data_IF_859261723795
#
_entry.id   IF_859261723795
#
_cell.length_a   1.000
_cell.length_b   1.000
_cell.length_c   1.000
_cell.angle_alpha   90.00
_cell.angle_beta   90.00
_cell.angle_gamma   90.00
#
_symmetry.space_group_name_H-M   'P 1'
#
loop_
_entity.id
_entity.type
_entity.pdbx_description
1 polymer ?
#
# COMPACT_ATOMS: atom_id res chain seq x y z
N UNK A 1 5.31 1.59 -11.62
CA UNK A 1 4.69 2.71 -9.93
C UNK A 1 6.17 1.80 -9.05
N UNK A 2 6.27 2.32 -8.35
CA UNK A 2 8.02 1.80 -6.89
C UNK A 2 6.71 1.87 -5.89
N UNK A 3 7.81 0.72 -4.98
CA UNK A 3 7.69 1.18 -3.66
C UNK A 3 8.79 1.55 -2.64
N UNK A 4 9.09 2.81 -2.50
CA UNK A 4 10.24 2.86 -1.42
C UNK A 4 10.03 1.90 -0.05
N UNK A 5 11.41 2.11 0.62
CA UNK A 5 11.12 1.57 2.23
C UNK A 5 9.81 2.12 3.06
N UNK A 6 9.99 1.87 4.24
CA UNK A 6 9.25 2.24 5.35
C UNK A 6 10.04 3.29 6.20
N UNK A 7 9.39 4.18 6.57
CA UNK A 7 9.89 5.58 7.61
C UNK A 7 11.20 4.62 8.65
N UNK A 8 10.50 3.53 8.72
CA UNK A 8 11.43 2.84 9.96
C UNK A 8 13.27 2.61 9.39
N UNK A 9 13.28 2.51 8.23
CA UNK A 9 14.36 2.18 7.57
C UNK A 9 15.10 2.92 7.03
N UNK A 10 16.30 2.87 7.55
CA UNK A 10 17.45 3.67 6.99
C UNK A 10 18.12 3.21 6.18
N UNK A 11 19.17 3.86 5.09
CA UNK A 11 20.02 3.71 4.28
C UNK A 11 21.63 3.88 4.68
N UNK A 12 22.16 2.71 5.58
CA UNK A 12 23.21 3.06 6.16
C UNK A 12 24.78 3.35 5.55
N UNK A 13 24.66 3.18 4.07
CA UNK A 13 25.01 3.42 3.47
C UNK A 13 25.86 4.56 2.76
N UNK A 14 25.38 5.96 3.21
CA UNK A 14 25.25 7.31 2.89
C UNK A 14 24.43 7.67 4.17
N UNK A 15 25.32 9.05 4.47
CA UNK A 15 25.24 9.30 5.59
C UNK A 15 25.28 11.24 5.25
N UNK A 16 24.79 12.10 6.18
CA UNK A 16 24.48 13.53 5.68
C UNK A 16 24.56 13.55 7.66
N UNK A 17 25.39 14.62 7.71
CA UNK A 17 26.14 15.11 9.12
C UNK A 17 26.44 13.86 9.69
N UNK A 18 27.16 12.45 9.07
CA UNK A 18 27.52 10.95 9.86
C UNK A 18 26.35 10.71 10.15
N UNK A 19 24.81 11.15 9.92
CA UNK A 19 23.75 10.44 10.21
C UNK A 19 23.25 9.41 9.22
N UNK A 20 22.87 8.32 8.88
CA UNK A 20 22.32 7.68 7.81
C UNK A 20 21.26 8.59 7.84
N UNK A 21 20.68 8.29 5.94
CA UNK A 21 20.03 8.42 5.40
C UNK A 21 18.32 7.80 5.80
N UNK A 22 17.64 7.98 5.47
CA UNK A 22 16.19 7.54 5.78
C UNK A 22 16.19 6.17 4.28
N UNK A 23 16.38 5.64 4.54
CA UNK A 23 15.78 4.64 3.19
C UNK A 23 14.55 5.01 2.35
N UNK A 24 13.53 5.63 3.04
CA UNK A 24 12.25 6.24 1.94
C UNK A 24 12.87 6.81 1.22
N UNK A 25 13.30 8.25 1.76
CA UNK A 25 14.16 9.55 0.66
C UNK A 25 14.73 8.68 -0.03
N UNK A 26 15.95 8.10 0.43
CA UNK A 26 16.77 7.57 -0.82
C UNK A 26 15.75 6.94 -2.16
N UNK A 27 15.04 5.70 -1.56
CA UNK A 27 14.79 5.24 -2.84
C UNK A 27 13.78 6.27 -3.33
N UNK A 28 12.89 7.18 -3.12
CA UNK A 28 12.39 7.82 -3.65
C UNK A 28 13.21 8.88 -4.72
N UNK A 29 13.77 9.38 -4.03
CA UNK A 29 14.42 10.77 -4.82
C UNK A 29 15.48 9.72 -6.34
N UNK A 30 16.24 8.91 -5.73
CA UNK A 30 16.82 8.20 -7.27
C UNK A 30 15.98 7.42 -8.62
N UNK A 31 14.68 7.08 -7.84
CA UNK A 31 13.85 6.76 -8.73
C UNK A 31 12.94 8.31 -9.55
N UNK A 32 12.68 8.81 -8.42
CA UNK A 32 12.45 9.99 -9.06
C UNK A 32 13.10 10.97 -9.67
N UNK A 33 14.42 11.39 -9.26
CA UNK A 33 15.38 12.14 -10.10
C UNK A 33 15.50 11.76 -11.71
N UNK A 34 15.92 10.56 -11.30
CA UNK A 34 16.71 9.99 -12.70
C UNK A 34 15.22 9.37 -13.93
N UNK A 35 14.29 9.26 -13.48
CA UNK A 35 13.38 8.79 -14.01
C UNK A 35 11.99 9.76 -14.35
N UNK A 36 11.72 10.75 -13.44
CA UNK A 36 10.26 11.76 -13.60
C UNK A 36 10.01 12.63 -14.05
N UNK A 37 10.83 13.17 -15.14
CA UNK A 37 10.86 13.88 -16.40
C UNK A 37 10.75 13.16 -17.73
N UNK A 38 11.36 12.17 -17.72
CA UNK A 38 11.15 10.81 -18.97
C UNK A 38 9.64 10.28 -19.13
N UNK A 39 9.64 9.79 -17.65
CA UNK A 39 7.87 9.42 -17.36
C UNK A 39 6.98 10.29 -17.77
N UNK A 40 6.89 11.60 -17.70
CA UNK A 40 5.92 12.66 -18.05
C UNK A 40 6.31 12.95 -19.57
N UNK A 41 7.38 12.81 -20.12
CA UNK A 41 7.71 12.85 -21.70
C UNK A 41 6.81 12.15 -22.73
N UNK A 42 6.55 10.52 -22.07
CA UNK A 42 6.06 9.77 -22.76
C UNK A 42 4.56 9.36 -22.39
N UNK A 43 3.92 10.08 -21.14
CA UNK A 43 2.85 10.27 -21.10
C UNK A 43 2.32 9.82 -19.82
N UNK A 44 3.29 9.40 -19.13
CA UNK A 44 2.82 8.51 -17.86
C UNK A 44 3.20 9.45 -16.59
N UNK A 45 3.32 8.93 -15.50
CA UNK A 45 3.75 9.92 -14.23
C UNK A 45 4.90 8.77 -13.46
N UNK A 46 5.38 9.73 -12.34
CA UNK A 46 6.54 9.00 -11.34
C UNK A 46 5.38 8.29 -10.21
N UNK A 47 4.78 7.00 -10.44
CA UNK A 47 4.01 6.38 -9.73
C UNK A 47 4.98 5.94 -8.31
N UNK A 48 3.95 6.08 -6.92
CA UNK A 48 4.52 5.32 -5.77
C UNK A 48 3.76 4.43 -5.28
N UNK A 49 4.19 3.64 -4.11
CA UNK A 49 3.34 3.05 -3.31
C UNK A 49 4.21 3.25 -2.14
N UNK A 50 3.06 3.62 -0.85
CA UNK A 50 3.71 4.02 0.23
C UNK A 50 3.25 3.22 1.26
N UNK A 51 4.27 2.34 1.75
CA UNK A 51 4.13 1.37 2.48
C UNK A 51 4.06 2.06 3.96
N UNK A 52 3.26 1.14 4.90
CA UNK A 52 3.24 0.66 6.48
C UNK A 52 3.22 2.17 7.08
N UNK A 53 2.26 3.01 6.81
CA UNK A 53 2.52 4.51 7.36
C UNK A 53 1.36 4.01 8.49
N UNK A 54 1.28 5.01 10.07
CA UNK A 54 1.03 4.95 11.01
C UNK A 54 0.16 6.34 11.29
N UNK A 55 0.22 7.26 10.65
CA UNK A 55 -0.58 8.43 11.50
C UNK A 55 -0.46 9.54 10.03
N UNK A 56 -1.42 10.18 9.75
CA UNK A 56 -1.30 10.90 8.79
C UNK A 56 -0.69 11.81 8.36
N UNK A 57 -0.07 12.45 9.43
CA UNK A 57 1.52 13.28 9.63
C UNK A 57 2.45 12.65 9.15
N UNK A 58 2.41 11.12 8.85
CA UNK A 58 3.64 10.49 8.09
C UNK A 58 2.70 10.78 6.35
N UNK A 59 1.53 10.67 6.26
CA UNK A 59 1.03 11.65 4.43
C UNK A 59 1.77 12.55 4.34
N UNK A 60 1.33 13.29 5.79
CA UNK A 60 1.80 14.96 5.43
C UNK A 60 2.87 15.41 5.01
N UNK A 61 4.21 14.02 5.69
CA UNK A 61 5.60 14.37 5.55
C UNK A 61 5.83 13.79 3.60
N UNK A 62 4.82 12.48 3.18
CA UNK A 62 5.52 12.47 1.50
C UNK A 62 4.70 13.30 0.96
N UNK A 63 3.75 14.38 1.72
CA UNK A 63 3.12 15.49 0.47
C UNK A 63 4.28 16.17 0.23
N UNK A 64 4.60 16.76 1.19
CA UNK A 64 5.96 17.72 1.66
C UNK A 64 7.26 17.49 0.72
N UNK A 65 7.65 15.90 0.72
CA UNK A 65 8.58 15.48 0.03
C UNK A 65 8.20 15.48 -1.64
N UNK A 66 7.03 15.63 -1.85
CA UNK A 66 6.69 15.33 -3.21
C UNK A 66 6.63 16.70 -3.64
N UNK A 67 5.93 18.01 -2.95
CA UNK A 67 5.98 19.30 -3.34
C UNK A 67 7.24 19.66 -3.37
N UNK A 68 8.06 19.46 -2.34
CA UNK A 68 9.69 19.83 -2.61
C UNK A 68 9.89 19.73 -4.16
N UNK A 69 10.10 17.80 -3.88
CA UNK A 69 10.89 17.49 -5.52
C UNK A 69 10.76 17.99 -6.54
N UNK A 70 9.12 17.80 -6.85
CA UNK A 70 8.67 18.40 -7.93
C UNK A 70 8.64 20.15 -8.35
N UNK A 71 9.01 20.89 -7.14
CA UNK A 71 9.53 22.18 -7.53
C UNK A 71 11.25 22.02 -7.85
N UNK A 72 12.02 21.15 -6.82
CA UNK A 72 13.35 21.07 -7.39
C UNK A 72 13.54 20.65 -8.89
N UNK A 73 12.93 19.95 -9.71
CA UNK A 73 13.16 19.53 -10.97
C UNK A 73 11.83 20.43 -11.97
N UNK A 74 11.53 21.71 -11.25
CA UNK A 74 10.68 22.48 -12.04
C UNK A 74 9.40 21.41 -12.71
N UNK A 75 8.70 20.37 -12.29
CA UNK A 75 7.90 19.72 -12.44
C UNK A 75 6.36 20.36 -11.98
N UNK A 76 5.27 20.34 -12.61
CA UNK A 76 4.10 20.61 -12.22
C UNK A 76 3.80 19.86 -11.17
N UNK A 77 2.88 20.41 -9.49
CA UNK A 77 2.46 20.17 -9.18
C UNK A 77 1.32 18.90 -9.12
N UNK A 78 1.33 17.74 -8.36
CA UNK A 78 0.44 16.80 -8.79
C UNK A 78 0.32 16.13 -9.84
N UNK A 79 1.71 16.19 -10.24
CA UNK A 79 2.22 15.20 -11.55
C UNK A 79 2.77 13.56 -10.40
N UNK A 80 3.08 13.63 -9.49
CA UNK A 80 3.46 12.93 -8.52
C UNK A 80 2.54 11.96 -8.37
N UNK A 81 2.08 10.51 -8.44
CA UNK A 81 0.64 9.97 -7.84
C UNK A 81 1.11 8.96 -6.89
N UNK A 82 0.31 8.77 -5.95
CA UNK A 82 0.83 7.55 -4.66
C UNK A 82 -0.31 6.89 -4.44
N UNK A 83 -0.18 5.51 -3.84
CA UNK A 83 -1.02 4.84 -4.01
C UNK A 83 -0.84 4.31 -2.25
N UNK A 84 -1.14 4.82 -1.39
CA UNK A 84 -1.50 4.27 -0.06
C UNK A 84 -1.53 2.88 0.69
N UNK A 85 -0.62 1.89 1.21
CA UNK A 85 -1.04 0.56 1.98
C UNK A 85 -1.79 1.21 3.39
N UNK A 86 -2.94 0.49 3.40
CA UNK A 86 -3.77 0.49 4.85
C UNK A 86 -2.99 -0.69 5.14
N UNK A 87 -2.00 -0.73 5.60
CA UNK A 87 -1.58 -2.24 6.19
C UNK A 87 -1.26 -1.88 7.45
N UNK A 88 -1.61 -1.29 8.56
CA UNK A 88 -1.57 -0.85 9.90
C UNK A 88 -2.96 -0.37 10.63
N UNK A 89 -3.17 -1.17 11.92
CA UNK A 89 -3.77 -0.84 12.67
C UNK A 89 -4.27 0.53 12.46
N UNK A 90 -3.39 1.63 13.26
CA UNK A 90 -3.44 2.60 13.25
C UNK A 90 -4.24 4.09 12.10
N UNK A 91 -3.18 3.20 10.97
CA UNK A 91 -3.71 3.88 9.67
C UNK A 91 -5.53 3.81 9.40
N UNK A 92 -5.79 2.30 9.56
CA UNK A 92 -7.34 2.39 9.29
C UNK A 92 -8.09 3.29 10.31
N UNK A 93 -8.11 4.00 11.08
CA UNK A 93 -8.83 5.18 11.77
C UNK A 93 -8.67 6.26 11.62
N UNK A 94 -7.69 6.29 10.37
CA UNK A 94 -7.47 7.97 9.42
C UNK A 94 -7.00 7.56 8.36
N UNK A 95 -7.74 7.17 7.70
CA UNK A 95 -7.96 6.74 6.20
C UNK A 95 -8.22 7.97 5.20
N UNK A 96 -9.67 8.77 6.12
CA UNK A 96 -9.98 9.61 5.24
C UNK A 96 -8.76 11.02 5.52
N UNK A 97 -8.12 10.96 6.70
CA UNK A 97 -6.80 12.61 6.88
C UNK A 97 -6.01 12.02 6.44
N UNK A 98 -5.54 10.50 5.76
CA UNK A 98 -4.50 10.40 4.64
C UNK A 98 -4.44 11.24 3.31
N UNK A 99 -5.74 10.51 2.71
CA UNK A 99 -6.16 11.02 1.91
C UNK A 99 -6.73 12.35 1.91
N UNK A 100 -6.51 13.04 2.71
CA UNK A 100 -6.92 14.76 3.03
C UNK A 100 -5.44 15.63 2.63
N UNK A 101 -4.21 14.86 3.46
CA UNK A 101 -2.91 15.88 3.73
C UNK A 101 -2.13 15.08 2.04
N UNK A 102 -2.82 13.66 1.93
CA UNK A 102 -2.61 13.66 0.43
C UNK A 102 -3.21 14.04 -1.06
N UNK A 103 -4.02 14.98 -0.82
CA UNK A 103 -5.63 15.07 -1.65
C UNK A 103 -4.81 15.50 -3.29
N UNK A 104 -3.55 15.70 -3.17
CA UNK A 104 -2.76 16.56 -4.72
C UNK A 104 -2.11 15.35 -5.25
N UNK A 105 -1.69 14.52 -4.74
CA UNK A 105 -0.79 13.26 -5.56
C UNK A 105 -1.49 11.94 -4.94
N UNK A 106 -2.89 11.82 -4.44
CA UNK A 106 -3.53 10.70 -4.04
C UNK A 106 -4.15 9.95 -5.40
N UNK A 107 -3.40 8.77 -4.93
CA UNK A 107 -4.50 7.93 -6.38
C UNK A 107 -5.40 6.65 -5.64
N UNK A 108 -5.46 6.35 -4.16
CA UNK A 108 -6.25 5.75 -3.46
C UNK A 108 -5.17 5.17 -1.88
N UNK A 109 -5.91 3.81 -2.21
CA UNK A 109 -5.52 3.37 -0.69
C UNK A 109 -5.90 1.70 -1.34
N UNK A 110 -4.86 1.24 -0.49
CA UNK A 110 -4.86 -0.39 -0.84
C UNK A 110 -5.19 -1.12 0.87
N UNK A 111 -5.77 -2.66 0.24
CA UNK A 111 -5.73 -3.37 1.46
C UNK A 111 -4.25 -4.52 1.98
N UNK A 112 -4.09 -4.45 2.76
CA UNK A 112 -3.00 -5.69 3.04
C UNK A 112 -3.46 -6.33 3.84
N UNK A 113 -3.34 -7.61 4.43
CA UNK A 113 -3.41 -8.38 4.77
C UNK A 113 -2.53 -8.77 6.10
N UNK A 114 -1.49 -9.70 5.98
CA UNK A 114 -0.29 -9.77 6.73
C UNK A 114 0.47 -8.73 7.55
N UNK A 115 0.83 -7.82 6.75
CA UNK A 115 0.89 -6.34 7.64
C UNK A 115 0.00 -5.65 8.33
N UNK A 116 -1.08 -5.90 8.42
CA UNK A 116 -2.23 -5.50 8.80
C UNK A 116 -2.69 -6.32 10.34
N UNK A 117 -2.64 -7.69 10.13
CA UNK A 117 -2.69 -8.93 11.03
C UNK A 117 -1.02 -8.22 12.03
N UNK A 118 -0.17 -8.62 11.89
CA UNK A 118 0.99 -7.95 12.10
C UNK A 118 0.74 -6.89 13.34
N UNK A 119 0.29 -5.47 12.49
CA UNK A 119 -0.23 -4.42 13.21
C UNK A 119 -0.77 -4.30 14.03
N UNK A 120 -2.30 -5.45 14.04
CA UNK A 120 -2.71 -5.73 15.12
C UNK A 120 -2.48 -6.28 15.95
N UNK A 121 -1.65 -7.41 15.78
CA UNK A 121 -1.03 -8.02 17.04
C UNK A 121 0.15 -7.26 17.41
N UNK A 122 0.99 -6.48 17.29
CA UNK A 122 1.82 -5.09 17.34
C UNK A 122 1.37 -4.76 18.69
N UNK A 123 0.08 -4.03 18.32
CA UNK A 123 -0.73 -2.79 18.53
C UNK A 123 -1.27 -3.32 20.25
N UNK A 124 -1.80 -4.51 19.90
CA UNK A 124 -2.68 -5.12 20.85
C UNK A 124 -1.82 -6.08 21.96
N UNK A 125 -0.85 -6.15 21.74
CA UNK A 125 0.30 -7.34 22.35
C UNK A 125 0.24 -6.94 24.10
N UNK A 126 -0.29 -6.02 24.73
CA UNK A 126 -0.38 -6.09 26.55
C UNK A 126 -1.89 -6.73 26.31
N UNK A 127 -3.20 -6.76 25.27
CA UNK A 127 -4.20 -7.27 26.11
C UNK A 127 -4.11 -8.64 25.75
N UNK A 128 -4.66 -9.34 27.18
CA UNK A 128 -4.80 -10.78 26.67
C UNK A 128 -6.33 -11.13 26.08
N UNK A 129 -6.85 -10.87 26.10
CA UNK A 129 -7.94 -10.84 25.07
C UNK A 129 -8.20 -10.64 23.76
N UNK A 130 -7.00 -9.84 22.90
CA UNK A 130 -6.69 -10.04 21.70
C UNK A 130 -5.62 -11.14 20.92
N UNK A 131 -5.86 -11.99 21.22
CA UNK A 131 -5.18 -13.18 20.99
C UNK A 131 -6.00 -13.78 19.68
N UNK A 132 -5.27 -13.35 18.16
CA UNK A 132 -5.40 -14.11 17.32
C UNK A 132 -5.30 -15.53 17.04
N UNK A 133 -6.38 -16.64 16.49
CA UNK A 133 -6.18 -17.72 15.73
C UNK A 133 -4.81 -18.22 14.65
N UNK A 134 -4.96 -19.16 14.62
CA UNK A 134 -3.88 -19.08 13.25
C UNK A 134 -3.57 -18.36 12.44
N UNK A 135 -2.79 -17.47 12.13
CA UNK A 135 -2.74 -17.05 10.94
C UNK A 135 -3.41 -17.19 9.36
N UNK A 136 -4.20 -18.52 9.07
CA UNK A 136 -4.48 -18.72 8.06
C UNK A 136 -5.99 -18.76 8.11
N UNK A 137 -6.34 -18.83 9.52
CA UNK A 137 -7.80 -18.55 9.80
C UNK A 137 -8.34 -17.43 9.49
N UNK A 138 -7.64 -16.27 9.92
CA UNK A 138 -7.66 -14.74 10.08
C UNK A 138 -7.52 -14.66 8.46
N UNK A 139 -9.22 -14.84 7.70
CA UNK A 139 -9.20 -14.52 6.52
C UNK A 139 -9.80 -13.34 6.06
N UNK A 140 -9.82 -12.51 4.86
CA UNK A 140 -10.37 -11.37 4.25
C UNK A 140 -11.76 -11.29 4.89
N UNK A 141 -12.42 -12.28 5.38
CA UNK A 141 -13.90 -12.67 5.54
C UNK A 141 -14.23 -12.83 7.21
N UNK A 142 -13.19 -12.24 7.87
CA UNK A 142 -13.54 -12.15 9.33
C UNK A 142 -14.11 -10.98 9.73
N UNK A 143 -14.64 -10.91 10.59
CA UNK A 143 -15.56 -9.75 10.63
C UNK A 143 -14.95 -8.48 10.96
N UNK A 144 -13.63 -8.54 11.64
CA UNK A 144 -12.71 -7.25 11.55
C UNK A 144 -11.86 -7.04 10.05
N UNK A 145 -12.10 -8.10 9.41
CA UNK A 145 -11.02 -7.74 8.31
C UNK A 145 -11.56 -7.47 7.26
N UNK A 146 -13.12 -8.05 7.29
CA UNK A 146 -14.26 -6.75 6.34
C UNK A 146 -14.98 -5.99 6.43
N UNK A 147 -14.97 -5.42 7.69
CA UNK A 147 -15.74 -4.00 8.43
C UNK A 147 -14.13 -3.15 7.70
N UNK A 148 -12.33 -3.63 8.07
CA UNK A 148 -11.66 -2.90 7.88
C UNK A 148 -11.46 -2.44 5.94
N UNK A 149 -12.24 -3.70 5.11
CA UNK A 149 -11.96 -3.57 3.71
C UNK A 149 -13.23 -2.64 3.41
N UNK A 150 -14.33 -2.97 3.70
CA UNK A 150 -16.03 -2.13 3.49
C UNK A 150 -15.31 -0.77 4.41
N UNK A 151 -14.91 -0.02 4.97
CA UNK A 151 -14.63 1.21 5.53
C UNK A 151 -13.67 2.11 4.61
N UNK A 152 -12.61 1.04 3.76
CA UNK A 152 -11.40 1.60 3.00
C UNK A 152 -12.23 2.09 1.54
N UNK A 153 -13.33 1.21 0.91
CA UNK A 153 -13.67 0.86 -0.24
C UNK A 153 -14.61 2.53 0.21
N UNK A 154 -15.42 2.57 1.10
CA UNK A 154 -16.26 3.34 1.25
C UNK A 154 -15.66 4.92 1.47
N UNK A 155 -14.34 4.90 2.03
CA UNK A 155 -13.80 5.94 2.46
C UNK A 155 -13.55 6.60 0.75
N UNK A 156 -12.10 5.54 0.29
CA UNK A 156 -12.03 5.77 -1.36
C UNK A 156 -12.54 6.61 -2.06
N UNK A 157 -14.12 5.70 -2.40
CA UNK A 157 -15.06 5.87 -3.24
C UNK A 157 -15.65 7.30 -2.85
N UNK A 158 -16.00 7.72 -1.75
CA UNK A 158 -16.66 9.19 -1.52
C UNK A 158 -15.56 10.34 -1.82
N UNK A 159 -14.02 9.81 -1.62
CA UNK A 159 -12.96 10.64 -2.09
C UNK A 159 -12.71 10.68 -3.33
N UNK A 160 -13.03 9.75 -4.41
CA UNK A 160 -13.19 9.49 -5.80
C UNK A 160 -12.02 8.91 -6.41
N UNK A 161 -11.33 8.55 -5.27
CA UNK A 161 -9.57 7.51 -5.06
C UNK A 161 -9.99 6.57 -5.63
N UNK A 162 -8.90 5.86 -5.45
CA UNK A 162 -9.21 3.89 -6.06
C UNK A 162 -8.85 3.52 -4.68
N UNK A 163 -9.88 2.46 -4.61
CA UNK A 163 -10.07 1.00 -3.64
C UNK A 163 -8.76 -0.21 -3.93
N UNK A 164 -7.79 -0.32 -3.71
CA UNK A 164 -7.24 -1.75 -4.01
C UNK A 164 -7.31 -2.74 -3.57
N UNK A 165 -7.37 -3.84 -3.81
CA UNK A 165 -8.01 -5.26 -3.01
C UNK A 165 -6.38 -5.81 -2.47
N UNK A 166 -6.39 -7.09 -1.84
CA UNK A 166 -5.15 -7.05 -1.34
C UNK A 166 -4.52 -8.29 -2.49
N UNK A 167 -3.48 -8.87 -2.05
CA UNK A 167 -2.10 -9.81 -2.61
C UNK A 167 -3.06 -11.11 -2.93
N UNK A 168 -3.38 -11.77 -4.22
CA UNK A 168 -2.99 -13.48 -4.26
C UNK A 168 -1.95 -13.45 -4.73
N UNK A 169 -0.86 -14.32 -3.52
CA UNK A 169 0.11 -14.81 -3.63
C UNK A 169 0.35 -16.43 -4.29
N UNK A 170 -0.64 -16.92 -4.60
CA UNK A 170 -0.28 -18.23 -4.95
C UNK A 170 0.27 -18.52 -5.88
N UNK A 171 1.85 -19.92 -5.98
CA UNK A 171 2.12 -19.63 -7.32
C UNK A 171 1.37 -20.94 -8.08
N UNK A 172 1.37 -20.73 -9.10
CA UNK A 172 0.96 -21.87 -10.00
C UNK A 172 2.01 -23.25 -9.94
N UNK A 173 1.46 -24.47 -9.57
CA UNK A 173 1.73 -25.56 -9.38
C UNK A 173 1.84 -26.64 -10.85
N UNK A 174 3.11 -26.29 -11.32
CA UNK A 174 3.62 -26.92 -12.58
C UNK A 174 3.25 -28.46 -12.81
N UNK A 175 3.42 -29.08 -11.65
CA UNK A 175 3.84 -31.01 -11.70
C UNK A 175 2.52 -31.46 -11.41
N UNK A 176 1.39 -30.78 -10.66
CA UNK A 176 0.27 -31.05 -10.57
C UNK A 176 -1.23 -30.26 -10.74
N UNK A 177 -1.34 -30.40 -11.71
CA UNK A 177 -3.38 -30.22 -12.18
C UNK A 177 -3.79 -30.06 -11.62
N UNK A 178 -4.49 -30.74 -10.51
CA UNK A 178 -5.61 -30.94 -9.65
C UNK A 178 -5.33 -30.07 -8.63
N UNK A 179 -3.87 -30.04 -7.83
CA UNK A 179 -3.33 -28.74 -7.27
C UNK A 179 -3.52 -27.64 -7.64
N UNK A 180 -3.24 -27.35 -8.66
CA UNK A 180 -3.31 -26.24 -9.19
C UNK A 180 -4.77 -25.77 -9.71
N UNK A 181 -5.84 -26.53 -10.10
CA UNK A 181 -6.89 -26.01 -9.95
C UNK A 181 -7.64 -25.65 -8.92
N UNK A 182 -7.72 -26.40 -7.84
CA UNK A 182 -8.06 -26.01 -6.86
C UNK A 182 -7.66 -24.57 -5.94
N UNK A 183 -5.80 -24.77 -6.64
CA UNK A 183 -5.51 -22.95 -5.87
C UNK A 183 -6.05 -22.45 -6.52
N UNK A 184 -5.67 -22.32 -8.04
CA UNK A 184 -6.84 -20.98 -8.90
C UNK A 184 -7.86 -20.79 -8.57
N UNK A 185 -8.86 -21.83 -8.62
CA UNK A 185 -10.31 -21.76 -7.87
C UNK A 185 -10.37 -20.82 -7.09
N UNK A 186 -9.79 -20.94 -5.45
CA UNK A 186 -9.66 -20.08 -4.64
C UNK A 186 -9.40 -18.69 -4.74
N UNK A 187 -8.38 -18.40 -5.82
CA UNK A 187 -7.83 -17.03 -6.13
C UNK A 187 -9.10 -16.41 -6.86
N UNK A 188 -9.68 -16.91 -7.64
CA UNK A 188 -10.79 -16.58 -8.82
C UNK A 188 -12.15 -15.87 -7.44
N UNK A 189 -12.40 -17.30 -6.36
CA UNK A 189 -13.48 -16.96 -5.60
C UNK A 189 -13.00 -15.57 -4.46
N UNK A 190 -11.81 -15.52 -4.41
CA UNK A 190 -11.10 -14.33 -3.72
C UNK A 190 -11.28 -13.04 -4.34
N UNK A 191 -10.72 -13.27 -5.87
CA UNK A 191 -10.92 -11.78 -6.55
C UNK A 191 -12.29 -11.48 -7.09
N UNK A 192 -13.14 -12.43 -7.24
CA UNK A 192 -14.69 -12.29 -7.50
C UNK A 192 -14.93 -11.13 -6.64
N UNK A 193 -14.78 -11.41 -5.20
CA UNK A 193 -15.11 -11.42 -3.43
C UNK A 193 -14.54 -9.97 -3.82
N UNK A 194 -13.53 -9.62 -3.81
CA UNK A 194 -12.93 -8.05 -3.99
C UNK A 194 -13.93 -7.75 -4.94
N UNK A 195 -14.01 -7.41 -6.31
CA UNK A 195 -15.00 -6.68 -7.09
C UNK A 195 -16.33 -6.84 -6.89
N UNK A 196 -17.05 -7.99 -6.31
CA UNK A 196 -18.11 -7.68 -5.47
C UNK A 196 -18.15 -6.84 -4.77
N UNK A 197 -17.57 -6.78 -3.74
CA UNK A 197 -17.48 -5.86 -2.67
C UNK A 197 -17.15 -4.39 -3.24
N UNK A 198 -16.47 -3.91 -4.39
CA UNK A 198 -16.41 -3.08 -5.04
C UNK A 198 -14.88 -1.97 -5.23
N UNK A 199 -13.70 -3.29 -5.19
CA UNK A 199 -12.65 -2.57 -5.41
C UNK A 199 -12.50 -2.85 -6.72
N UNK A 200 -11.65 -1.76 -7.08
CA UNK A 200 -11.41 -0.87 -8.41
C UNK A 200 -10.02 -1.88 -9.38
N UNK A 201 -9.61 -2.66 -8.74
CA UNK A 201 -8.31 -3.13 -8.65
C UNK A 201 -8.04 -4.32 -7.97
N UNK A 202 -6.81 -5.20 -8.16
CA UNK A 202 -5.96 -6.08 -6.92
C UNK A 202 -5.08 -6.33 -7.62
N UNK A 203 -4.38 -7.56 -6.66
CA UNK A 203 -2.67 -7.52 -6.66
C UNK A 203 -3.11 -9.06 -7.38
N UNK A 204 -1.70 -9.30 -7.68
CA UNK A 204 -1.33 -10.74 -8.35
C UNK A 204 0.11 -10.95 -8.23
N UNK A 205 1.05 -11.97 -7.18
CA UNK A 205 2.53 -12.29 -7.15
C UNK A 205 3.14 -12.81 -8.45
N UNK A 206 2.37 -13.36 -9.41
CA UNK A 206 2.64 -14.62 -10.07
C UNK A 206 1.98 -14.18 -11.82
N UNK A 207 2.53 -13.63 -12.80
CA UNK A 207 1.96 -13.67 -14.24
C UNK A 207 0.79 -14.59 -14.54
N UNK A 208 1.02 -16.00 -14.12
CA UNK A 208 0.45 -17.00 -14.33
C UNK A 208 -0.64 -17.23 -13.83
N UNK A 209 -1.29 -16.64 -13.10
CA UNK A 209 -2.73 -16.23 -12.30
C UNK A 209 -3.44 -15.22 -13.32
#
# INVERSE_FOLDING_TARGET
MRSPRGWHLDEPRVTVDNTPVSGSLFDFALYFFHNGQELVKRGLGPYFYLPKMEHYLEARLWNDVFNFSQSYIGMTCGTIRATVLIETLPAAFQMEEILFELRTHSAGLNCGRWDYIFSFIKRRRADRSAVLPDRKDVTMEVGFMDAYVRLLIQTCHRRRVAAMGGMSAQIPIKNDPQANEVAMAKVRADKLREVTNGHDGTWIAHPLI
#
